data_IF_508152447598
#
_entry.id   IF_508152447598
#
_cell.length_a   1.000
_cell.length_b   1.000
_cell.length_c   1.000
_cell.angle_alpha   90.00
_cell.angle_beta   90.00
_cell.angle_gamma   90.00
#
_symmetry.space_group_name_H-M   'P 1'
#
loop_
_entity.id
_entity.type
_entity.pdbx_description
1 polymer ?
#
# COMPACT_ATOMS: atom_id res chain seq x y z
N UNK A 1 52.36 15.63 -2.50
CA UNK A 1 51.24 15.00 -1.08
C UNK A 1 50.48 14.99 -2.32
N UNK A 2 49.86 13.09 -2.49
CA UNK A 2 48.81 12.52 -3.19
C UNK A 2 48.32 11.28 -2.49
N UNK A 3 46.97 11.68 -1.55
CA UNK A 3 46.49 10.43 -0.75
C UNK A 3 45.64 9.34 -2.03
N UNK A 4 46.52 8.35 -1.74
CA UNK A 4 45.52 7.31 -2.58
C UNK A 4 44.57 6.68 -2.33
N UNK A 5 43.28 6.80 -2.16
CA UNK A 5 42.13 6.34 -1.51
C UNK A 5 41.96 4.77 -2.68
N UNK A 6 42.78 4.01 -1.85
CA UNK A 6 42.51 2.23 -2.54
C UNK A 6 40.37 2.28 -2.65
N UNK A 7 40.57 1.86 -4.13
CA UNK A 7 39.49 1.40 -4.53
C UNK A 7 39.05 0.13 -3.89
N UNK A 8 38.92 -0.86 -3.33
CA UNK A 8 38.39 -2.13 -2.97
C UNK A 8 37.62 -2.55 -3.64
N UNK A 9 38.07 -3.03 -5.03
CA UNK A 9 36.80 -3.70 -5.84
C UNK A 9 36.81 -5.47 -5.62
N UNK A 10 35.92 -5.89 -3.83
CA UNK A 10 35.19 -6.77 -3.52
C UNK A 10 34.47 -7.07 -4.21
N UNK A 11 34.15 -8.49 -4.75
CA UNK A 11 33.30 -8.84 -5.68
C UNK A 11 31.20 -9.59 -4.91
N UNK A 12 31.83 -9.30 -3.10
CA UNK A 12 30.74 -9.61 -2.32
C UNK A 12 29.85 -8.70 -2.50
N UNK A 13 30.15 -7.28 -2.56
CA UNK A 13 28.86 -6.26 -2.52
C UNK A 13 27.70 -6.54 -4.01
N UNK A 14 28.20 -7.43 -4.87
CA UNK A 14 26.85 -7.54 -5.97
C UNK A 14 26.16 -8.35 -5.99
N UNK A 15 26.31 -9.26 -4.36
CA UNK A 15 25.00 -10.48 -4.58
C UNK A 15 24.07 -9.99 -3.89
N UNK A 16 24.28 -8.85 -2.62
CA UNK A 16 22.97 -8.42 -1.82
C UNK A 16 21.98 -7.45 -2.67
N UNK A 17 22.43 -6.90 -3.92
CA UNK A 17 21.49 -6.09 -5.14
C UNK A 17 20.73 -7.08 -5.32
N UNK A 18 20.96 -8.50 -5.45
CA UNK A 18 19.89 -9.17 -6.67
C UNK A 18 18.70 -10.25 -5.33
N UNK A 19 18.84 -9.69 -4.27
CA UNK A 19 17.84 -10.47 -3.22
C UNK A 19 17.08 -9.62 -3.04
N UNK A 20 17.03 -8.74 -3.03
CA UNK A 20 16.56 -7.17 -2.54
C UNK A 20 15.63 -7.10 -4.15
N UNK A 21 15.76 -7.87 -5.30
CA UNK A 21 14.97 -7.67 -6.44
C UNK A 21 13.88 -8.48 -6.51
N UNK A 22 13.67 -9.26 -5.39
CA UNK A 22 12.89 -10.50 -5.51
C UNK A 22 11.52 -10.43 -4.78
N UNK A 23 11.63 -9.51 -3.91
CA UNK A 23 10.14 -8.88 -3.18
C UNK A 23 9.70 -7.39 -3.80
N UNK A 24 8.71 -7.67 -4.69
CA UNK A 24 7.80 -6.46 -5.53
C UNK A 24 7.02 -6.26 -4.36
N UNK A 25 7.60 -5.07 -3.94
CA UNK A 25 6.81 -4.26 -2.67
C UNK A 25 6.27 -3.82 -3.55
N UNK A 26 4.59 -3.76 -3.34
CA UNK A 26 3.30 -3.11 -3.59
C UNK A 26 3.46 -1.81 -3.29
N UNK A 27 2.78 -1.11 -3.58
CA UNK A 27 2.48 0.72 -3.39
C UNK A 27 1.11 1.31 -3.68
N UNK A 28 0.27 1.69 -2.81
CA UNK A 28 -0.57 2.94 -3.12
C UNK A 28 -0.08 4.14 -3.56
N UNK A 29 -1.27 4.21 -4.80
CA UNK A 29 -0.75 6.00 -5.28
C UNK A 29 -2.10 6.44 -4.24
N UNK A 30 -1.89 7.60 -3.55
CA UNK A 30 -2.93 8.31 -3.18
C UNK A 30 -2.33 9.56 -3.41
N UNK A 31 -3.19 11.03 -3.78
CA UNK A 31 -2.69 11.95 -4.08
C UNK A 31 -1.24 12.58 -5.19
N UNK A 32 -0.94 11.66 -5.36
CA UNK A 32 0.03 11.10 -6.51
C UNK A 32 1.04 11.33 -5.94
N UNK A 33 1.09 10.36 -4.31
CA UNK A 33 2.43 10.09 -4.14
C UNK A 33 1.68 8.53 -3.91
N UNK A 34 3.55 7.88 -3.94
CA UNK A 34 3.23 6.42 -3.92
C UNK A 34 3.50 6.25 -2.39
N UNK A 35 3.10 5.34 -1.84
CA UNK A 35 2.81 4.62 -0.42
C UNK A 35 2.90 3.16 -0.07
N UNK A 36 4.43 2.77 0.35
CA UNK A 36 4.52 1.48 0.34
C UNK A 36 3.96 0.58 1.12
N UNK A 37 3.38 -0.87 0.79
CA UNK A 37 2.76 -1.62 1.51
C UNK A 37 3.56 -2.90 2.34
N UNK A 38 4.21 -2.98 3.64
CA UNK A 38 4.83 -3.08 4.22
C UNK A 38 4.41 -4.44 5.23
N UNK A 39 3.20 -4.61 5.27
CA UNK A 39 2.02 -5.52 6.07
C UNK A 39 0.88 -5.53 6.24
N UNK A 40 0.42 -4.41 7.02
CA UNK A 40 -0.72 -3.78 7.19
C UNK A 40 -0.62 -2.26 6.68
N UNK A 41 -2.07 -1.82 6.29
CA UNK A 41 -2.17 -0.31 6.18
C UNK A 41 -4.10 -0.36 6.88
N UNK A 42 -4.14 0.89 7.57
CA UNK A 42 -5.28 1.35 8.05
C UNK A 42 -5.48 2.64 6.98
N UNK A 43 -6.65 2.44 6.53
CA UNK A 43 -7.39 3.93 5.86
C UNK A 43 -8.91 4.34 6.16
N UNK A 44 -8.55 5.31 6.78
CA UNK A 44 -9.96 6.14 7.22
C UNK A 44 -10.02 7.40 7.10
N UNK A 45 -11.02 8.84 7.69
CA UNK A 45 -10.95 9.80 8.09
C UNK A 45 -10.08 10.59 9.32
N UNK A 46 -9.88 9.30 10.61
CA UNK A 46 -8.75 10.10 11.84
C UNK A 46 -7.72 10.10 11.42
N UNK A 47 -6.72 10.49 12.09
CA UNK A 47 -5.59 10.85 12.17
C UNK A 47 -4.77 9.76 12.51
N UNK A 48 -5.26 8.37 12.99
CA UNK A 48 -4.60 7.52 13.69
C UNK A 48 -4.38 6.25 12.39
N UNK A 49 -5.31 6.53 12.03
CA UNK A 49 -4.70 5.94 10.57
C UNK A 49 -3.70 6.14 9.54
N UNK A 50 -2.85 4.61 9.01
CA UNK A 50 -1.78 5.55 8.37
C UNK A 50 -2.11 6.35 7.12
N UNK A 51 -3.08 5.79 6.33
CA UNK A 51 -3.72 6.92 5.14
C UNK A 51 -5.00 7.71 5.95
N UNK A 52 -4.93 9.01 5.48
CA UNK A 52 -5.87 9.98 6.27
C UNK A 52 -6.65 9.63 4.62
N UNK A 53 -8.02 9.79 4.75
CA UNK A 53 -8.98 9.75 3.80
C UNK A 53 -9.79 11.00 4.25
N UNK A 54 -9.48 12.79 3.82
CA UNK A 54 -10.27 13.85 3.71
C UNK A 54 -11.31 13.59 3.48
N UNK A 55 -12.60 13.18 3.96
CA UNK A 55 -13.95 13.03 2.95
C UNK A 55 -14.94 12.64 4.18
N UNK A 56 -16.07 13.27 4.64
CA UNK A 56 -16.82 13.33 5.44
C UNK A 56 -17.43 11.95 5.10
N UNK A 57 -17.36 11.34 3.89
CA UNK A 57 -18.07 10.05 3.37
C UNK A 57 -17.31 9.02 3.82
N UNK A 58 -15.76 9.01 4.19
CA UNK A 58 -15.35 8.02 4.96
C UNK A 58 -15.49 7.73 6.69
N UNK A 59 -15.69 6.71 6.56
CA UNK A 59 -15.53 6.15 8.85
C UNK A 59 -14.41 6.29 8.95
N UNK A 60 -14.61 6.81 10.09
CA UNK A 60 -13.21 6.83 11.13
C UNK A 60 -11.80 6.37 10.58
N UNK A 61 -12.25 4.85 10.96
CA UNK A 61 -11.54 3.44 10.76
C UNK A 61 -12.64 2.75 9.38
N UNK A 62 -12.05 2.77 8.14
CA UNK A 62 -13.15 2.67 7.08
C UNK A 62 -12.77 1.05 6.45
N UNK A 63 -11.37 0.89 6.10
CA UNK A 63 -11.24 -0.19 6.08
C UNK A 63 -9.43 -0.48 5.89
N UNK A 64 -8.78 -1.74 5.73
CA UNK A 64 -7.64 -1.81 5.71
C UNK A 64 -7.29 -2.44 4.67
N UNK A 65 -5.99 -2.54 4.00
CA UNK A 65 -5.03 -3.21 3.19
C UNK A 65 -4.38 -4.05 4.02
N UNK A 66 -4.14 -5.43 3.75
CA UNK A 66 -3.07 -6.28 4.58
C UNK A 66 -2.48 -7.64 3.47
N UNK A 67 -1.05 -7.47 3.60
CA UNK A 67 -0.22 -8.26 2.73
C UNK A 67 -0.50 -9.75 3.95
N UNK A 68 -0.86 -10.77 3.03
CA UNK A 68 -1.28 -12.02 3.32
C UNK A 68 -0.31 -13.26 2.69
N UNK A 69 1.08 -13.13 2.99
CA UNK A 69 2.03 -13.82 2.19
C UNK A 69 2.06 -13.14 1.15
N UNK A 70 2.05 -13.08 -0.17
CA UNK A 70 2.81 -12.80 -1.57
C UNK A 70 1.10 -12.08 -1.62
N UNK A 71 0.46 -11.80 -1.24
CA UNK A 71 -1.02 -11.18 -2.16
C UNK A 71 -1.16 -10.20 -1.27
N UNK A 72 -1.85 -9.26 -1.75
CA UNK A 72 -2.86 -7.93 -0.79
C UNK A 72 -4.04 -8.10 -1.11
N UNK A 73 -4.72 -8.01 -0.13
CA UNK A 73 -6.34 -7.84 0.64
C UNK A 73 -6.85 -7.01 0.94
N UNK A 74 -7.95 -6.23 0.52
CA UNK A 74 -8.69 -5.37 0.93
C UNK A 74 -9.78 -5.88 1.72
N UNK A 75 -10.09 -5.32 3.08
CA UNK A 75 -11.04 -5.51 3.49
C UNK A 75 -11.56 -3.79 4.35
N UNK A 76 -13.22 -4.06 4.46
CA UNK A 76 -13.90 -2.94 4.38
C UNK A 76 -14.54 -3.39 6.22
N UNK A 77 -14.19 -2.39 7.07
CA UNK A 77 -14.21 -2.54 8.54
C UNK A 77 -15.51 -2.02 9.37
N UNK A 78 -16.74 -2.61 8.04
CA UNK A 78 -18.25 -1.94 8.47
C UNK A 78 -18.39 -0.58 8.32
N UNK A 79 -17.97 -0.19 6.91
CA UNK A 79 -17.75 1.50 6.47
C UNK A 79 -19.69 1.83 6.86
N UNK A 80 -19.76 2.71 7.04
CA UNK A 80 -20.91 3.75 6.44
C UNK A 80 -21.46 3.81 4.90
N UNK A 81 -20.91 4.53 4.16
CA UNK A 81 -20.98 4.42 2.62
C UNK A 81 -20.23 2.88 1.71
N UNK A 82 -19.55 2.16 2.27
CA UNK A 82 -18.95 1.08 1.51
C UNK A 82 -17.39 1.59 0.93
N UNK A 83 -17.05 0.66 1.08
CA UNK A 83 -15.34 0.41 0.27
C UNK A 83 -15.85 -0.26 -1.02
N UNK A 84 -15.06 0.77 -2.54
CA UNK A 84 -15.63 0.25 -3.97
C UNK A 84 -13.90 -0.05 -4.15
N UNK A 85 -14.41 -1.14 -5.28
CA UNK A 85 -13.02 -1.78 -5.81
C UNK A 85 -13.70 -1.92 -7.51
N UNK A 86 -12.39 -1.19 -8.24
CA UNK A 86 -12.87 -0.90 -9.74
C UNK A 86 -14.29 -0.63 -9.79
N UNK A 87 -14.91 0.43 -9.02
CA UNK A 87 -16.55 0.48 -9.00
C UNK A 87 -17.74 -0.03 -8.33
N UNK A 88 -17.02 -1.19 -8.01
CA UNK A 88 -18.00 -2.25 -7.52
C UNK A 88 -17.63 -2.12 -6.09
N UNK A 89 -18.99 -2.15 -5.22
CA UNK A 89 -18.89 -1.95 -3.39
C UNK A 89 -18.61 -3.89 -3.15
N UNK A 90 -17.35 -3.83 -2.39
CA UNK A 90 -16.70 -4.75 -1.94
C UNK A 90 -17.85 -5.25 -0.57
N UNK A 91 -18.08 -6.55 -0.27
CA UNK A 91 -18.89 -7.31 0.70
C UNK A 91 -18.10 -6.86 1.97
N UNK A 92 -18.47 -6.41 2.85
CA UNK A 92 -18.51 -6.11 4.52
C UNK A 92 -17.54 -7.04 4.77
N UNK A 93 -16.45 -6.60 6.07
CA UNK A 93 -15.88 -8.01 6.63
C UNK A 93 -15.33 -9.03 6.12
N UNK A 94 -15.07 -8.62 4.44
CA UNK A 94 -14.62 -9.91 3.85
C UNK A 94 -13.77 -9.46 3.03
N UNK A 95 -12.43 -10.04 3.44
CA UNK A 95 -11.38 -9.74 2.69
C UNK A 95 -11.39 -10.01 1.09
N UNK A 96 -11.45 -8.95 0.39
CA UNK A 96 -10.51 -9.11 -0.70
C UNK A 96 -9.77 -8.70 -1.89
N UNK A 97 -9.03 -9.96 -3.10
CA UNK A 97 -7.83 -9.67 -3.36
C UNK A 97 -7.74 -8.47 -3.92
N UNK A 98 -6.62 -7.79 -3.77
CA UNK A 98 -6.30 -6.89 -4.64
C UNK A 98 -5.29 -7.13 -5.50
N UNK A 99 -5.42 -6.39 -6.73
CA UNK A 99 -3.85 -7.12 -7.82
C UNK A 99 -3.64 -5.37 -8.15
N UNK A 100 -2.28 -5.01 -9.35
CA UNK A 100 -1.87 -4.12 -9.18
C UNK A 100 -2.48 -3.37 -10.39
N UNK A 101 -2.89 -2.54 -10.61
CA UNK A 101 -3.71 -1.46 -11.40
C UNK A 101 -5.12 -1.48 -10.83
N UNK A 102 -5.54 -2.08 -9.75
CA UNK A 102 -6.58 -2.31 -9.15
C UNK A 102 -7.02 -0.63 -8.70
N UNK A 103 -8.69 0.06 -8.90
CA UNK A 103 -8.63 1.23 -8.52
C UNK A 103 -9.67 1.36 -7.06
N UNK A 104 -8.98 1.64 -6.17
CA UNK A 104 -9.86 1.48 -4.67
C UNK A 104 -10.69 3.02 -4.51
N UNK A 105 -11.92 2.88 -4.75
CA UNK A 105 -12.88 4.47 -3.57
C UNK A 105 -13.09 3.73 -2.37
N UNK A 106 -13.13 4.95 -2.02
CA UNK A 106 -13.22 5.39 -0.29
C UNK A 106 -13.94 6.42 0.08
N UNK A 107 -15.01 7.01 0.57
CA UNK A 107 -15.20 8.00 0.05
C UNK A 107 -15.46 8.95 -1.15
N UNK A 108 -15.19 10.00 -0.91
CA UNK A 108 -15.00 10.85 -2.16
C UNK A 108 -13.22 10.98 -2.51
N UNK A 109 -12.65 9.69 -2.36
CA UNK A 109 -10.82 10.00 -2.45
C UNK A 109 -10.83 8.67 -3.69
N UNK A 110 -10.01 8.22 -4.24
CA UNK A 110 -9.57 7.29 -5.24
C UNK A 110 -8.04 6.70 -4.28
N UNK A 111 -7.49 5.52 -4.38
CA UNK A 111 -6.52 4.99 -4.61
C UNK A 111 -6.24 4.10 -5.71
N UNK A 112 -5.00 3.70 -5.94
CA UNK A 112 -4.64 2.71 -7.10
C UNK A 112 -3.65 1.69 -6.69
N UNK A 113 -4.17 0.43 -6.84
CA UNK A 113 -2.50 0.22 -6.30
C UNK A 113 -1.72 -0.59 -7.33
N UNK A 114 -0.64 -0.52 -7.48
CA UNK A 114 0.42 -0.90 -7.85
C UNK A 114 1.75 -1.51 -7.73
#
# INVERSE_FOLDING_TARGET
MADTTIINSSPLGQHLDKIAESQQVSYLVFNKKKIQIAAKITMGRESDNDIVIDSKLASRHHCIIQKIRDAYFLKDEGSTNGTFLNGRRIPPDKYVKLNAGDKLTIGSSNLIMG
#
